data_IF_359720981971
#
_entry.id   IF_359720981971
#
_cell.length_a   1.000
_cell.length_b   1.000
_cell.length_c   1.000
_cell.angle_alpha   90.00
_cell.angle_beta   90.00
_cell.angle_gamma   90.00
#
_symmetry.space_group_name_H-M   'P 1'
#
loop_
_entity.id
_entity.type
_entity.pdbx_description
1 polymer ?
#
# COMPACT_ATOMS: atom_id res chain seq x y z
N UNK A 1 7.13 25.88 -3.39
CA UNK A 1 8.60 26.92 -2.55
C UNK A 1 8.07 26.93 -1.13
N UNK A 2 9.06 26.68 -0.23
CA UNK A 2 8.73 26.20 1.42
C UNK A 2 10.06 27.81 1.41
N UNK A 3 9.28 28.67 2.60
CA UNK A 3 10.52 29.44 3.38
C UNK A 3 11.20 28.97 4.57
N UNK A 4 12.92 29.32 4.61
CA UNK A 4 14.00 28.42 5.18
C UNK A 4 14.46 30.03 5.52
N UNK A 5 14.42 30.11 7.10
CA UNK A 5 15.20 31.50 7.28
C UNK A 5 15.36 32.42 6.57
N UNK A 6 13.92 32.96 5.85
CA UNK A 6 13.81 34.25 5.27
C UNK A 6 14.43 34.09 3.57
N UNK A 7 14.76 32.49 3.12
CA UNK A 7 15.11 32.61 2.19
C UNK A 7 14.31 31.45 1.50
N UNK A 8 13.99 31.76 0.29
CA UNK A 8 12.27 31.39 -0.48
C UNK A 8 13.23 30.17 -1.49
N UNK A 9 12.76 28.89 -1.25
CA UNK A 9 13.58 27.84 -1.81
C UNK A 9 12.60 27.00 -2.80
N UNK A 10 12.79 27.28 -3.93
CA UNK A 10 11.88 25.84 -4.67
C UNK A 10 11.78 24.72 -4.60
N UNK A 11 10.83 24.30 -4.27
CA UNK A 11 11.08 22.34 -4.39
C UNK A 11 10.22 22.24 -6.03
N UNK A 12 10.77 21.19 -6.24
CA UNK A 12 10.23 20.32 -7.74
C UNK A 12 9.11 19.70 -7.36
N UNK A 13 8.24 19.81 -7.53
CA UNK A 13 7.34 18.61 -7.23
C UNK A 13 6.85 17.51 -8.58
N UNK A 14 6.55 16.01 -8.95
CA UNK A 14 6.53 15.51 -10.11
C UNK A 14 5.02 14.64 -9.61
N UNK A 15 4.41 14.55 -10.47
CA UNK A 15 3.38 13.27 -10.70
C UNK A 15 3.13 12.00 -11.36
N UNK A 16 2.64 11.34 -10.64
CA UNK A 16 2.52 9.59 -11.16
C UNK A 16 0.86 9.68 -11.74
N UNK A 17 0.34 9.37 -12.42
CA UNK A 17 -1.16 9.18 -13.11
C UNK A 17 -1.53 7.95 -13.53
N UNK A 18 -2.62 7.39 -12.92
CA UNK A 18 -3.36 6.54 -13.45
C UNK A 18 -4.68 6.97 -14.31
N UNK A 19 -4.44 6.29 -15.29
CA UNK A 19 -6.06 6.52 -16.16
C UNK A 19 -6.97 5.27 -16.49
N UNK A 20 -8.26 5.48 -16.24
CA UNK A 20 -9.17 4.63 -16.71
C UNK A 20 -10.39 5.27 -17.26
N UNK A 21 -10.86 4.46 -18.08
CA UNK A 21 -11.88 4.93 -19.01
C UNK A 21 -13.34 3.70 -19.00
N UNK A 22 -14.71 4.19 -18.73
CA UNK A 22 -15.59 3.88 -18.52
C UNK A 22 -16.41 3.94 -20.24
N UNK A 23 -16.74 2.30 -20.43
CA UNK A 23 -16.72 1.30 -20.00
C UNK A 23 -15.70 0.20 -19.99
N UNK A 24 -14.67 1.12 -21.02
CA UNK A 24 -13.65 -0.06 -21.03
C UNK A 24 -12.52 -0.35 -20.22
N UNK A 25 -12.57 -0.03 -19.21
CA UNK A 25 -11.72 -0.59 -18.12
C UNK A 25 -12.55 -0.73 -16.65
N UNK A 26 -14.05 -0.73 -16.81
CA UNK A 26 -14.97 -0.66 -15.54
C UNK A 26 -16.11 -0.97 -16.11
N UNK A 27 -17.15 -1.09 -15.61
CA UNK A 27 -18.72 -0.68 -15.90
C UNK A 27 -19.26 -0.38 -14.64
N UNK A 28 -18.87 -0.43 -13.79
CA UNK A 28 -19.11 0.47 -12.70
C UNK A 28 -18.18 1.70 -11.82
N UNK A 29 -18.25 2.54 -11.23
CA UNK A 29 -17.54 3.31 -10.71
C UNK A 29 -16.21 2.60 -9.71
N UNK A 30 -16.48 2.15 -8.73
CA UNK A 30 -15.39 0.82 -8.23
C UNK A 30 -14.45 0.57 -9.20
N UNK A 31 -15.14 -0.17 -10.52
CA UNK A 31 -14.18 -0.96 -11.13
C UNK A 31 -13.05 -0.36 -12.11
N UNK A 32 -13.82 1.30 -12.40
CA UNK A 32 -12.91 2.46 -12.84
C UNK A 32 -11.88 2.61 -11.63
N UNK A 33 -12.01 2.67 -10.87
CA UNK A 33 -11.25 3.67 -9.52
C UNK A 33 -10.11 2.39 -9.69
N UNK A 34 -10.73 1.26 -9.61
CA UNK A 34 -9.65 0.27 -8.90
C UNK A 34 -8.29 -0.06 -10.01
N UNK A 35 -9.24 -0.06 -11.28
CA UNK A 35 -8.37 0.11 -12.98
C UNK A 35 -7.41 1.03 -12.74
N UNK A 36 -7.50 2.07 -12.52
CA UNK A 36 -6.97 3.99 -12.56
C UNK A 36 -6.02 3.84 -11.78
N UNK A 37 -6.20 2.94 -10.44
CA UNK A 37 -5.20 2.57 -9.11
C UNK A 37 -4.30 2.06 -9.77
N UNK A 38 -4.64 0.57 -10.01
CA UNK A 38 -3.64 -0.21 -10.76
C UNK A 38 -2.94 0.30 -11.64
N UNK A 39 -2.83 1.09 -13.30
CA UNK A 39 -2.28 2.30 -13.72
C UNK A 39 -1.19 2.80 -12.72
N UNK A 40 -1.88 3.75 -11.78
CA UNK A 40 -1.30 4.33 -10.84
C UNK A 40 0.19 4.31 -10.40
N UNK A 41 -0.16 2.76 -10.29
CA UNK A 41 1.43 1.79 -9.75
C UNK A 41 2.25 1.45 -10.53
N UNK A 42 1.43 0.93 -11.75
CA UNK A 42 2.36 0.67 -12.71
C UNK A 42 3.16 1.93 -13.37
N UNK A 43 2.61 3.44 -13.21
CA UNK A 43 3.49 4.72 -13.55
C UNK A 43 4.23 5.02 -12.29
N UNK A 44 3.98 4.73 -10.78
CA UNK A 44 4.90 4.57 -9.87
C UNK A 44 6.21 3.45 -9.78
N UNK A 45 5.64 2.52 -10.75
CA UNK A 45 6.55 0.90 -11.07
C UNK A 45 7.83 1.84 -11.83
N UNK A 46 7.08 2.19 -13.00
CA UNK A 46 7.75 2.66 -14.27
C UNK A 46 9.09 3.68 -14.42
N UNK A 47 9.33 4.31 -12.94
CA UNK A 47 10.17 5.19 -13.11
C UNK A 47 9.39 6.72 -12.67
N UNK A 48 8.46 6.81 -12.37
CA UNK A 48 7.29 7.48 -11.39
C UNK A 48 7.72 8.83 -12.95
N UNK A 49 6.82 9.95 -12.13
CA UNK A 49 6.80 11.56 -13.07
C UNK A 49 6.50 11.30 -14.33
N UNK A 50 5.26 9.98 -14.60
CA UNK A 50 4.68 9.78 -16.08
C UNK A 50 3.02 9.18 -15.30
N UNK A 51 2.31 8.82 -16.84
CA UNK A 51 1.04 8.74 -16.85
C UNK A 51 1.08 6.73 -17.50
N UNK A 52 0.40 6.15 -16.83
CA UNK A 52 -0.50 4.92 -17.38
C UNK A 52 -1.70 4.69 -17.63
N UNK A 53 -2.05 4.41 -19.01
CA UNK A 53 -3.79 4.25 -19.07
C UNK A 53 -3.25 2.44 -18.39
N UNK A 54 -4.73 2.24 -17.95
CA UNK A 54 -4.94 0.68 -17.41
C UNK A 54 -5.61 -0.10 -18.58
N UNK A 55 -5.18 -1.28 -18.56
CA UNK A 55 -5.09 -1.95 -19.53
C UNK A 55 -6.72 -2.45 -19.67
N UNK A 56 -7.42 -2.26 -20.54
CA UNK A 56 -8.50 -3.58 -21.03
C UNK A 56 -8.39 -4.82 -20.52
N UNK A 57 -8.94 -5.39 -19.77
CA UNK A 57 -9.21 -6.43 -19.62
C UNK A 57 -10.36 -7.15 -20.26
N UNK A 58 -10.11 -7.49 -21.67
CA UNK A 58 -11.26 -8.77 -22.64
C UNK A 58 -11.95 -8.74 -21.46
N UNK A 59 -13.25 -8.96 -21.02
CA UNK A 59 -13.61 -9.61 -19.99
C UNK A 59 -13.51 -11.06 -20.17
N UNK A 60 -13.01 -11.61 -19.12
CA UNK A 60 -13.51 -12.51 -17.59
C UNK A 60 -12.43 -12.74 -16.67
N UNK A 61 -12.60 -12.29 -15.70
CA UNK A 61 -12.26 -12.71 -14.27
C UNK A 61 -13.67 -12.30 -13.14
N UNK A 62 -14.60 -12.69 -12.89
CA UNK A 62 -15.38 -12.55 -11.78
C UNK A 62 -14.56 -13.00 -10.49
N UNK A 63 -13.70 -13.67 -10.45
CA UNK A 63 -12.96 -14.09 -9.20
C UNK A 63 -11.80 -13.38 -8.97
N UNK A 64 -11.57 -11.92 -8.25
CA UNK A 64 -10.64 -11.44 -7.77
C UNK A 64 -11.29 -11.15 -6.38
N UNK A 65 -11.45 -12.05 -5.57
CA UNK A 65 -11.97 -11.94 -4.14
C UNK A 65 -11.36 -10.49 -3.92
N UNK A 66 -11.55 -9.19 -3.72
CA UNK A 66 -11.36 -8.47 -2.59
C UNK A 66 -11.19 -8.81 -1.37
N UNK A 67 -9.49 -8.86 -1.01
CA UNK A 67 -9.07 -9.30 0.19
C UNK A 67 -9.47 -8.43 1.07
N UNK A 68 -10.75 -8.44 2.03
CA UNK A 68 -11.16 -7.56 2.82
C UNK A 68 -9.79 -7.04 4.32
N UNK A 69 -8.77 -6.01 3.76
CA UNK A 69 -8.74 -5.78 4.65
C UNK A 69 -9.07 -4.68 5.83
N UNK A 70 -9.61 -5.75 6.46
CA UNK A 70 -10.58 -5.21 8.11
C UNK A 70 -9.82 -4.84 8.81
N UNK A 71 -9.84 -3.38 8.60
CA UNK A 71 -9.48 -2.82 10.34
C UNK A 71 -10.00 -3.28 11.22
N UNK A 72 -8.97 -3.34 12.21
CA UNK A 72 -9.32 -4.11 13.45
C UNK A 72 -10.02 -2.94 14.28
N UNK A 73 -11.30 -2.60 14.43
CA UNK A 73 -11.94 -2.40 15.38
C UNK A 73 -12.35 -3.22 16.59
N UNK A 74 -11.30 -3.43 17.16
CA UNK A 74 -12.01 -4.43 18.51
C UNK A 74 -11.54 -3.64 19.70
N UNK A 75 -11.99 -2.32 20.67
CA UNK A 75 -11.80 -1.90 21.32
C UNK A 75 -11.95 -3.35 22.72
N UNK A 76 -11.21 -3.06 23.70
CA UNK A 76 -11.67 -3.98 25.11
C UNK A 76 -11.75 -5.34 25.07
N UNK A 77 -10.84 -6.28 25.43
CA UNK A 77 -10.40 -6.79 26.37
C UNK A 77 -9.38 -7.01 27.46
N UNK A 78 -9.11 -6.43 28.59
CA UNK A 78 -8.07 -7.03 29.51
C UNK A 78 -7.63 -8.17 30.04
N UNK A 79 -7.40 -9.28 29.79
CA UNK A 79 -6.81 -10.66 30.47
C UNK A 79 -6.32 -10.31 31.95
N UNK A 80 -6.52 -10.39 33.22
CA UNK A 80 -6.04 -10.56 34.19
C UNK A 80 -4.68 -11.15 34.21
N UNK A 81 -3.83 -10.08 34.99
CA UNK A 81 -2.26 -11.04 35.00
C UNK A 81 -2.27 -11.62 36.17
N UNK A 82 -1.53 -12.58 35.88
CA UNK A 82 -1.17 -13.57 36.92
C UNK A 82 0.19 -14.88 36.41
N UNK A 83 0.59 -14.31 37.50
CA UNK A 83 1.62 -15.73 37.59
C UNK A 83 3.07 -16.14 36.50
N UNK A 84 4.06 -15.22 37.15
CA UNK A 84 5.98 -15.66 37.33
C UNK A 84 6.22 -16.59 36.59
N UNK A 85 7.60 -16.04 35.49
CA UNK A 85 8.74 -16.15 35.74
C UNK A 85 8.65 -18.11 35.85
N UNK A 86 9.72 -18.52 34.25
CA UNK A 86 11.14 -19.20 34.35
C UNK A 86 11.16 -19.47 32.90
N UNK A 87 12.54 -18.28 33.02
CA UNK A 87 13.17 -18.35 31.12
C UNK A 87 14.36 -20.30 31.27
N UNK A 88 13.73 -20.59 29.88
CA UNK A 88 14.35 -21.59 29.82
C UNK A 88 15.68 -21.05 28.87
N UNK A 89 16.71 -20.71 28.97
CA UNK A 89 17.78 -20.25 28.28
C UNK A 89 18.44 -21.60 27.66
N UNK A 90 18.67 -21.89 26.47
CA UNK A 90 19.84 -22.71 26.24
C UNK A 90 21.15 -22.69 25.86
N UNK A 91 22.01 -22.68 26.89
CA UNK A 91 23.74 -22.64 26.57
C UNK A 91 24.08 -22.05 25.07
N UNK A 92 24.74 -21.17 24.96
CA UNK A 92 25.43 -20.77 24.09
C UNK A 92 26.91 -21.41 24.03
N UNK A 93 27.39 -22.48 23.08
CA UNK A 93 28.36 -23.08 23.82
C UNK A 93 29.33 -22.24 22.68
N UNK A 94 30.63 -21.78 23.57
CA UNK A 94 31.60 -21.26 23.07
C UNK A 94 32.83 -21.69 23.24
N UNK A 95 33.20 -22.28 21.56
CA UNK A 95 34.82 -23.40 21.73
C UNK A 95 35.85 -21.98 21.24
N UNK A 96 36.71 -21.27 21.72
CA UNK A 96 38.02 -20.72 21.49
C UNK A 96 38.74 -21.58 20.89
N UNK A 97 39.27 -20.80 20.33
CA UNK A 97 41.47 -21.41 20.27
C UNK A 97 41.90 -20.31 19.44
#
# INVERSE_FOLDING_TARGET
TVDVSGETIAIPVTVSIGIAVSPEHGASGQQVLDAADDALYEAKAGGRDTYRIARSSRATDPDRTAVPTAVASREGDVPPSDGASFGSHPPRQTSGR
#
